data_IF_747128751932
#
_entry.id   IF_747128751932
#
_cell.length_a   1.000
_cell.length_b   1.000
_cell.length_c   1.000
_cell.angle_alpha   90.00
_cell.angle_beta   90.00
_cell.angle_gamma   90.00
#
_symmetry.space_group_name_H-M   'P 1'
#
loop_
_entity.id
_entity.type
_entity.pdbx_description
1 polymer ?
#
# COMPACT_ATOMS: atom_id res chain seq x y z
N UNK A 1 -10.87 -55.66 -35.89
CA UNK A 1 -9.65 -55.20 -35.67
C UNK A 1 -8.90 -54.84 -35.34
N UNK A 2 -7.81 -54.06 -34.63
CA UNK A 2 -6.90 -53.28 -34.54
C UNK A 2 -6.94 -51.85 -35.24
N UNK A 3 -7.62 -50.92 -34.47
CA UNK A 3 -6.37 -49.72 -33.54
C UNK A 3 -5.52 -49.01 -34.32
N UNK A 4 -5.49 -47.58 -34.57
CA UNK A 4 -4.47 -46.73 -35.00
C UNK A 4 -5.00 -45.37 -34.53
N UNK A 5 -5.06 -44.79 -33.24
CA UNK A 5 -4.95 -43.33 -32.50
C UNK A 5 -3.67 -43.00 -33.09
N UNK A 6 -3.71 -41.93 -34.04
CA UNK A 6 -2.74 -40.67 -33.68
C UNK A 6 -2.80 -39.74 -33.15
N UNK A 7 -2.16 -39.15 -32.08
CA UNK A 7 -2.58 -38.51 -31.69
C UNK A 7 -1.39 -37.16 -32.21
N UNK A 8 -1.33 -36.29 -32.39
CA UNK A 8 -1.07 -34.79 -32.94
C UNK A 8 -1.74 -33.66 -32.04
N UNK A 9 -0.95 -33.36 -30.76
CA UNK A 9 -1.82 -32.31 -29.96
C UNK A 9 -1.11 -30.87 -30.26
N UNK A 10 -0.80 -30.36 -31.81
CA UNK A 10 0.00 -29.38 -32.30
C UNK A 10 -0.50 -28.23 -30.96
N UNK A 11 -0.18 -27.30 -30.48
CA UNK A 11 -0.23 -25.87 -30.15
C UNK A 11 -1.40 -25.28 -30.73
N UNK A 12 -2.60 -25.36 -30.77
CA UNK A 12 -3.33 -24.26 -31.98
C UNK A 12 -3.15 -23.21 -31.88
N UNK A 13 -1.79 -22.14 -32.02
CA UNK A 13 -2.31 -20.63 -32.23
C UNK A 13 -2.62 -20.67 -33.13
N UNK A 14 -3.74 -20.66 -33.27
CA UNK A 14 -5.01 -20.06 -34.70
C UNK A 14 -4.63 -18.71 -34.28
N UNK A 15 -3.28 -18.26 -35.35
CA UNK A 15 -3.54 -16.95 -35.87
C UNK A 15 -4.87 -16.47 -36.84
N UNK A 16 -5.51 -15.44 -36.67
CA UNK A 16 -6.48 -15.82 -37.84
C UNK A 16 -6.10 -14.59 -38.63
N UNK A 17 -5.92 -14.95 -40.66
CA UNK A 17 -5.44 -14.07 -41.43
C UNK A 17 -5.51 -13.07 -41.29
N UNK A 18 -6.50 -12.38 -40.42
CA UNK A 18 -6.43 -10.86 -40.09
C UNK A 18 -5.72 -10.18 -39.18
N UNK A 19 -4.92 -11.25 -38.49
CA UNK A 19 -3.57 -10.43 -37.78
C UNK A 19 -2.55 -10.21 -38.98
N UNK A 20 -2.23 -10.51 -40.24
CA UNK A 20 -1.56 -10.17 -41.09
C UNK A 20 -2.57 -9.25 -41.87
N UNK A 21 -3.69 -8.90 -42.11
CA UNK A 21 -4.17 -7.64 -42.79
C UNK A 21 -3.02 -6.63 -43.05
N UNK A 22 -3.36 -6.01 -44.47
CA UNK A 22 -2.59 -5.14 -44.43
C UNK A 22 -2.27 -3.85 -43.54
N UNK A 23 -1.62 -3.11 -43.26
CA UNK A 23 -1.34 -2.41 -42.17
C UNK A 23 -2.43 -1.25 -42.92
N UNK A 24 -3.54 -0.98 -41.82
CA UNK A 24 -3.97 0.12 -42.11
C UNK A 24 -3.52 1.15 -42.64
N UNK A 25 -3.53 2.37 -43.93
CA UNK A 25 -2.73 3.04 -44.49
C UNK A 25 -2.05 3.95 -43.78
N UNK A 26 -1.42 3.80 -42.62
CA UNK A 26 -1.06 5.10 -41.52
C UNK A 26 -1.02 5.99 -43.53
N UNK A 27 -1.81 7.46 -43.05
CA UNK A 27 -1.81 8.48 -43.49
C UNK A 27 -0.14 8.64 -44.00
N UNK A 28 -0.08 8.68 -45.24
CA UNK A 28 1.83 9.07 -45.49
C UNK A 28 1.40 10.33 -44.91
N UNK A 29 2.65 10.77 -43.35
CA UNK A 29 2.94 11.71 -43.29
C UNK A 29 3.75 12.71 -44.33
N UNK A 30 3.28 14.01 -44.17
CA UNK A 30 3.72 15.03 -44.69
C UNK A 30 5.35 14.50 -44.66
N UNK A 31 5.66 14.44 -46.11
CA UNK A 31 7.33 14.20 -46.69
C UNK A 31 8.51 14.75 -46.08
N UNK A 32 7.70 15.32 -44.81
CA UNK A 32 8.85 16.16 -43.75
C UNK A 32 10.14 15.71 -43.33
N UNK A 33 11.43 16.16 -43.41
CA UNK A 33 12.23 15.43 -42.82
C UNK A 33 11.86 15.30 -41.50
N UNK A 34 11.87 14.46 -40.44
CA UNK A 34 11.46 14.60 -39.22
C UNK A 34 13.02 15.06 -38.11
N UNK A 35 12.45 16.36 -38.00
CA UNK A 35 13.37 16.79 -37.29
C UNK A 35 13.10 16.84 -35.87
N UNK A 36 14.50 16.50 -35.14
CA UNK A 36 14.38 16.09 -33.19
C UNK A 36 14.04 17.67 -33.04
N UNK A 37 13.19 18.05 -31.90
CA UNK A 37 13.23 19.34 -31.21
C UNK A 37 14.08 18.98 -30.10
N UNK A 38 15.20 20.14 -30.62
CA UNK A 38 16.17 20.44 -29.47
C UNK A 38 15.45 21.67 -28.03
N UNK A 39 15.41 20.70 -27.42
CA UNK A 39 14.72 21.40 -26.03
C UNK A 39 16.15 22.29 -25.02
N UNK A 40 16.64 23.27 -24.53
CA UNK A 40 17.21 23.39 -23.44
C UNK A 40 16.53 23.51 -22.67
N UNK A 41 17.45 23.50 -21.39
CA UNK A 41 17.85 22.95 -20.14
C UNK A 41 16.17 23.82 -19.38
N UNK A 42 15.33 23.07 -18.52
CA UNK A 42 14.17 24.21 -18.45
C UNK A 42 13.46 24.72 -19.23
N UNK A 43 13.38 24.19 -20.16
CA UNK A 43 12.49 24.98 -21.46
C UNK A 43 11.13 25.07 -21.53
N UNK A 44 10.48 24.62 -20.45
CA UNK A 44 9.08 24.57 -19.91
C UNK A 44 8.82 25.57 -19.03
N UNK A 45 9.62 26.78 -18.57
CA UNK A 45 9.58 27.32 -17.70
C UNK A 45 8.96 28.84 -18.33
N UNK A 46 9.04 28.98 -19.30
CA UNK A 46 8.89 30.05 -20.14
C UNK A 46 7.10 29.81 -20.77
N UNK A 47 6.70 31.17 -20.73
CA UNK A 47 5.39 31.49 -21.03
C UNK A 47 5.05 30.37 -22.83
N UNK A 48 4.61 29.32 -23.15
CA UNK A 48 4.40 28.42 -24.08
C UNK A 48 3.41 29.21 -25.29
N UNK A 49 4.49 30.07 -26.59
CA UNK A 49 3.26 30.25 -27.34
C UNK A 49 3.37 29.71 -28.63
N UNK A 50 2.72 28.24 -27.87
CA UNK A 50 2.56 27.53 -29.10
C UNK A 50 0.68 27.18 -29.40
N UNK A 51 0.69 27.22 -31.15
CA UNK A 51 -0.98 26.52 -30.83
C UNK A 51 -1.29 25.38 -30.65
N UNK A 52 -0.42 24.24 -30.63
CA UNK A 52 -0.26 23.09 -30.06
C UNK A 52 -0.87 22.88 -28.92
N UNK A 53 -1.82 22.61 -28.70
CA UNK A 53 -2.75 22.22 -27.03
C UNK A 53 -1.82 21.53 -26.39
N UNK A 54 -1.25 20.68 -26.95
CA UNK A 54 -0.57 19.33 -26.34
C UNK A 54 0.73 19.65 -26.38
N UNK A 55 1.13 20.45 -26.30
CA UNK A 55 2.45 21.20 -26.07
C UNK A 55 2.78 21.86 -25.20
N UNK A 56 1.55 22.60 -24.30
CA UNK A 56 1.40 23.73 -23.80
C UNK A 56 1.10 23.19 -22.64
N UNK A 57 -0.23 21.74 -22.82
CA UNK A 57 -0.69 21.10 -21.33
C UNK A 57 0.72 20.04 -21.33
N UNK A 58 2.06 19.64 -22.04
CA UNK A 58 3.21 19.04 -21.45
C UNK A 58 3.45 20.21 -20.71
N UNK A 59 4.17 21.56 -21.00
CA UNK A 59 5.09 22.03 -20.52
C UNK A 59 4.21 22.50 -19.14
N UNK A 60 3.44 22.81 -18.80
CA UNK A 60 2.13 23.22 -17.81
C UNK A 60 2.75 21.84 -17.06
N UNK A 61 2.55 20.57 -17.25
CA UNK A 61 3.07 19.92 -16.39
C UNK A 61 4.19 19.47 -15.81
N UNK A 62 5.24 19.89 -16.84
CA UNK A 62 6.23 19.79 -16.21
C UNK A 62 7.32 21.01 -15.19
N UNK A 63 6.56 22.09 -15.92
CA UNK A 63 6.54 23.22 -14.46
C UNK A 63 5.70 22.99 -13.04
N UNK A 64 5.02 22.36 -13.15
CA UNK A 64 4.44 21.56 -11.98
C UNK A 64 4.92 20.90 -11.34
N UNK A 65 5.73 19.43 -11.76
CA UNK A 65 6.99 18.92 -11.34
C UNK A 65 7.72 19.02 -11.18
N UNK A 66 8.42 20.10 -11.68
CA UNK A 66 9.56 21.44 -10.82
C UNK A 66 9.37 22.10 -10.06
N UNK A 67 7.82 22.67 -9.88
CA UNK A 67 7.10 23.45 -8.09
C UNK A 67 7.08 22.61 -7.34
N UNK A 68 6.60 21.56 -8.13
CA UNK A 68 7.10 20.20 -6.53
C UNK A 68 8.06 19.64 -5.95
N UNK A 69 9.33 19.51 -7.16
CA UNK A 69 10.08 18.83 -6.83
C UNK A 69 11.17 20.64 -5.82
N UNK A 70 10.77 21.22 -5.97
CA UNK A 70 11.68 22.60 -5.55
C UNK A 70 10.59 22.73 -3.77
N UNK A 71 9.11 22.10 -3.72
CA UNK A 71 8.57 21.96 -2.19
C UNK A 71 7.97 23.38 -2.82
N UNK A 72 7.54 24.51 -3.86
CA UNK A 72 6.53 24.83 -3.50
C UNK A 72 5.15 24.49 -4.18
N UNK A 73 4.46 23.93 -3.28
CA UNK A 73 3.07 23.05 -3.44
C UNK A 73 1.95 23.39 -3.59
N UNK A 74 1.98 24.97 -3.48
CA UNK A 74 0.89 25.69 -4.06
C UNK A 74 0.86 25.83 -5.48
N UNK A 75 1.96 26.21 -5.75
CA UNK A 75 2.51 26.84 -7.27
C UNK A 75 2.15 25.38 -8.48
N UNK A 76 2.45 24.32 -7.90
CA UNK A 76 2.36 23.11 -8.14
C UNK A 76 1.13 22.80 -8.20
N UNK A 77 0.22 22.86 -7.48
CA UNK A 77 -1.26 22.54 -7.18
C UNK A 77 -2.16 23.05 -8.60
N UNK A 78 -1.58 24.66 -8.56
CA UNK A 78 -2.00 25.78 -9.93
C UNK A 78 -1.83 25.35 -10.99
N UNK A 79 -0.44 24.86 -10.77
CA UNK A 79 -0.30 24.29 -12.83
C UNK A 79 -0.83 23.47 -13.07
N UNK A 80 -1.02 22.39 -11.94
CA UNK A 80 -1.26 20.67 -12.32
C UNK A 80 -3.17 21.19 -12.72
N UNK A 81 -3.34 21.89 -11.99
CA UNK A 81 -5.18 22.52 -11.88
C UNK A 81 -5.53 22.87 -13.74
N UNK A 82 -4.37 23.72 -14.24
CA UNK A 82 -4.31 24.45 -15.53
C UNK A 82 -4.16 23.12 -16.12
N UNK A 83 -3.00 22.55 -16.12
CA UNK A 83 -2.88 21.01 -16.71
C UNK A 83 -4.13 20.38 -16.93
N UNK A 84 -4.91 19.96 -16.18
CA UNK A 84 -6.12 19.15 -15.59
C UNK A 84 -7.28 19.40 -16.43
N UNK A 85 -7.55 21.07 -16.52
CA UNK A 85 -8.59 22.10 -17.08
C UNK A 85 -8.49 21.54 -18.77
N UNK A 86 -7.02 22.02 -19.07
CA UNK A 86 -6.79 21.23 -21.06
C UNK A 86 -7.00 20.60 -21.23
N UNK A 87 -6.42 19.55 -20.69
CA UNK A 87 -6.29 18.10 -20.46
C UNK A 87 -7.82 17.47 -21.62
N UNK A 88 -7.90 16.88 -22.57
CA UNK A 88 -9.14 16.55 -23.08
C UNK A 88 -9.73 15.06 -22.40
N UNK A 89 -10.89 14.92 -22.13
CA UNK A 89 -11.55 13.67 -21.32
C UNK A 89 -10.98 12.20 -22.38
N UNK A 90 -10.64 12.32 -23.62
CA UNK A 90 -10.29 11.34 -24.11
C UNK A 90 -8.86 10.73 -23.99
N UNK A 91 -7.40 11.29 -23.14
CA UNK A 91 -6.67 11.61 -22.52
C UNK A 91 -6.55 10.90 -21.31
N UNK A 92 -7.18 10.01 -21.32
CA UNK A 92 -7.58 9.55 -19.93
C UNK A 92 -5.94 8.54 -18.85
N UNK A 93 -4.88 8.47 -19.64
CA UNK A 93 -3.41 8.41 -18.63
C UNK A 93 -2.91 9.85 -18.41
N UNK A 94 -3.00 10.87 -18.73
CA UNK A 94 -2.78 11.87 -18.42
C UNK A 94 -3.16 12.80 -17.57
N UNK A 95 -4.64 12.46 -17.44
CA UNK A 95 -5.54 13.16 -16.71
C UNK A 95 -5.26 12.46 -15.21
N UNK A 96 -5.27 11.37 -15.06
CA UNK A 96 -4.92 10.16 -13.66
C UNK A 96 -3.76 10.85 -13.62
N UNK A 97 -3.01 10.48 -13.81
CA UNK A 97 -1.63 11.12 -13.59
C UNK A 97 -1.59 12.55 -13.27
N UNK A 98 -1.96 13.71 -13.69
CA UNK A 98 -1.66 15.27 -12.90
C UNK A 98 -2.88 14.71 -12.12
N UNK A 99 -3.96 14.44 -11.48
CA UNK A 99 -5.04 13.99 -10.41
C UNK A 99 -4.24 13.29 -9.53
N UNK A 100 -3.58 12.44 -9.81
CA UNK A 100 -2.38 11.89 -8.59
C UNK A 100 -1.26 12.61 -8.08
N UNK A 101 -1.20 14.07 -9.19
CA UNK A 101 0.03 14.89 -8.20
C UNK A 101 -0.88 15.75 -7.24
N UNK A 102 -2.49 16.02 -8.27
CA UNK A 102 -2.65 17.36 -7.15
C UNK A 102 -3.09 16.94 -6.38
N UNK A 103 -3.09 15.50 -6.09
CA UNK A 103 -3.79 14.64 -4.53
C UNK A 103 -2.14 14.90 -3.69
N UNK A 104 -0.94 14.44 -3.97
CA UNK A 104 -0.17 15.00 -3.60
C UNK A 104 0.47 16.11 -3.09
N UNK A 105 -0.09 17.40 -3.91
CA UNK A 105 0.27 18.41 -3.46
C UNK A 105 -0.84 18.68 -2.39
N UNK A 106 -2.03 18.86 -2.63
CA UNK A 106 -2.86 18.29 -1.19
C UNK A 106 -2.92 17.80 0.12
N UNK A 107 -1.74 16.77 -0.27
CA UNK A 107 -1.41 15.86 1.21
C UNK A 107 -0.06 16.95 1.97
N UNK A 108 0.51 17.78 0.86
CA UNK A 108 1.95 18.06 1.86
C UNK A 108 1.23 19.79 1.78
N UNK A 109 0.17 20.03 1.54
CA UNK A 109 -0.89 21.37 1.83
C UNK A 109 -1.59 21.23 3.17
N UNK A 110 -1.49 20.00 3.47
CA UNK A 110 -2.69 19.40 4.70
C UNK A 110 -3.87 19.78 4.36
N UNK A 111 -4.06 19.72 3.14
CA UNK A 111 -5.63 19.83 2.41
C UNK A 111 -6.09 18.14 1.80
N UNK A 112 -6.52 16.93 3.87
CA UNK A 112 -6.86 15.71 3.58
C UNK A 112 -7.72 15.47 2.86
N UNK A 113 -8.87 16.19 2.88
CA UNK A 113 -9.93 15.70 2.48
C UNK A 113 -10.38 16.11 0.88
N UNK A 114 -9.89 17.06 0.60
CA UNK A 114 -10.11 17.47 -0.70
C UNK A 114 -8.84 15.93 -1.74
N UNK A 115 -7.40 16.02 -1.01
CA UNK A 115 -6.91 15.03 -1.52
C UNK A 115 -7.61 13.25 -1.62
N UNK A 116 -8.71 13.54 -0.81
CA UNK A 116 -9.25 12.23 -0.96
C UNK A 116 -10.67 11.86 -1.92
N UNK A 117 -10.98 13.09 -2.41
CA UNK A 117 -12.27 13.01 -3.15
C UNK A 117 -11.54 13.04 -4.26
N UNK A 118 -10.05 13.70 -4.40
CA UNK A 118 -9.44 12.94 -5.94
C UNK A 118 -9.36 11.40 -5.62
N UNK A 119 -8.81 11.18 -4.73
CA UNK A 119 -8.12 9.24 -4.93
C UNK A 119 -9.49 8.91 -5.01
N UNK A 120 -10.88 9.38 -3.99
CA UNK A 120 -11.80 8.30 -4.51
C UNK A 120 -12.40 8.35 -5.71
N UNK A 121 -12.56 9.22 -6.64
CA UNK A 121 -12.19 10.00 -8.17
C UNK A 121 -11.58 8.73 -9.27
N UNK A 122 -10.27 8.63 -8.60
CA UNK A 122 -9.30 7.61 -8.82
C UNK A 122 -9.81 6.48 -9.12
N UNK A 123 -10.33 6.03 -7.74
CA UNK A 123 -10.78 4.63 -7.21
C UNK A 123 -11.80 4.07 -8.90
N UNK A 124 -12.58 5.10 -9.19
CA UNK A 124 -13.69 4.72 -10.07
C UNK A 124 -13.06 4.63 -11.93
N UNK A 125 -12.05 4.92 -11.78
CA UNK A 125 -11.40 5.09 -13.03
C UNK A 125 -10.57 3.83 -12.94
N UNK A 126 -10.09 2.89 -12.51
CA UNK A 126 -9.43 1.70 -12.06
C UNK A 126 -9.32 0.78 -13.54
N UNK A 127 -8.88 0.88 -14.31
CA UNK A 127 -9.10 -0.13 -15.50
C UNK A 127 -7.77 -1.40 -15.57
N UNK A 128 -6.62 -1.38 -14.79
CA UNK A 128 -5.48 -2.44 -14.44
C UNK A 128 -4.96 -2.30 -13.19
N UNK A 129 -4.60 -3.20 -12.49
CA UNK A 129 -3.48 -3.75 -11.41
C UNK A 129 -2.83 -2.54 -10.66
N UNK A 130 -2.22 -1.83 -11.64
CA UNK A 130 -1.00 -1.14 -11.03
C UNK A 130 -1.83 0.44 -11.18
N UNK A 131 -2.87 0.84 -11.37
CA UNK A 131 -4.18 1.47 -11.53
C UNK A 131 -4.50 2.18 -9.69
N UNK A 132 -4.81 0.62 -9.57
CA UNK A 132 -5.69 0.24 -8.36
C UNK A 132 -4.70 0.02 -7.49
N UNK A 133 -3.56 -0.35 -7.38
CA UNK A 133 -1.82 -0.13 -6.45
C UNK A 133 -1.79 1.14 -6.35
N UNK A 134 -1.73 2.54 -7.39
CA UNK A 134 -1.40 3.36 -7.34
C UNK A 134 -2.74 4.20 -6.18
N UNK A 135 -4.02 3.82 -6.47
CA UNK A 135 -4.69 5.00 -5.53
C UNK A 135 -4.66 4.13 -4.40
N UNK A 136 -4.94 2.77 -3.67
CA UNK A 136 -4.58 2.46 -2.68
C UNK A 136 -3.51 3.04 -1.93
N UNK A 137 -2.51 3.05 -2.68
CA UNK A 137 -1.10 3.63 -1.92
C UNK A 137 -1.37 5.55 -1.77
N UNK A 138 -2.18 5.83 -2.73
CA UNK A 138 -2.45 7.34 -2.13
C UNK A 138 -3.09 7.21 -0.90
N UNK A 139 -4.56 6.25 -0.66
CA UNK A 139 -5.47 6.51 0.26
C UNK A 139 -5.06 6.03 1.17
N UNK A 140 -4.30 5.36 1.07
CA UNK A 140 -3.29 5.08 2.67
C UNK A 140 -2.45 6.01 3.56
N UNK A 141 -1.87 7.09 2.15
CA UNK A 141 -1.03 8.13 3.16
C UNK A 141 -2.40 9.34 3.58
N UNK A 142 -3.08 9.31 2.70
CA UNK A 142 -4.30 10.34 3.05
C UNK A 142 -5.28 10.58 4.25
N UNK A 143 -5.72 8.97 4.76
CA UNK A 143 -6.50 8.28 5.26
C UNK A 143 -5.25 8.15 6.79
N UNK A 144 -4.37 7.82 6.70
CA UNK A 144 -3.47 8.13 7.68
C UNK A 144 -2.96 9.42 8.49
N UNK A 145 -3.03 10.58 7.69
CA UNK A 145 -3.56 11.72 8.09
C UNK A 145 -4.89 12.05 8.50
N UNK A 146 -5.37 11.67 8.10
CA UNK A 146 -6.90 11.57 8.45
C UNK A 146 -6.98 10.94 10.24
N UNK A 147 -5.99 9.76 10.22
CA UNK A 147 -6.21 9.12 11.43
C UNK A 147 -7.07 8.16 11.24
N UNK A 148 -7.71 7.82 10.32
CA UNK A 148 -8.79 6.90 9.65
C UNK A 148 -7.92 5.18 9.53
N UNK A 149 -7.44 4.82 10.88
CA UNK A 149 -7.21 3.35 10.86
C UNK A 149 -7.32 2.63 10.19
N UNK A 150 -8.60 2.22 10.20
CA UNK A 150 -9.93 0.97 9.72
C UNK A 150 -9.34 0.92 8.70
N UNK A 151 -9.62 1.81 7.68
CA UNK A 151 -10.05 2.12 6.38
C UNK A 151 -8.38 2.14 6.04
N UNK A 152 -7.13 2.60 6.56
CA UNK A 152 -5.70 2.01 6.30
C UNK A 152 -5.65 0.75 6.06
N UNK A 153 -5.98 0.16 6.96
CA UNK A 153 -5.92 -1.10 7.11
C UNK A 153 -6.65 -1.89 6.11
N UNK A 154 -7.69 -1.73 5.63
CA UNK A 154 -8.47 -2.20 4.50
C UNK A 154 -7.46 -2.07 3.16
N UNK A 155 -6.89 -0.77 2.94
CA UNK A 155 -6.09 -0.72 1.99
C UNK A 155 -4.79 -1.19 2.17
N UNK A 156 -4.59 -1.47 2.82
CA UNK A 156 -3.14 -2.54 3.05
C UNK A 156 -3.78 -4.05 2.33
N UNK A 157 -4.33 -4.34 3.31
CA UNK A 157 -4.57 -5.70 2.94
C UNK A 157 -5.40 -5.89 1.38
N UNK A 158 -5.96 -4.79 0.71
CA UNK A 158 -6.29 -5.06 -0.46
C UNK A 158 -4.93 -4.80 -1.50
N UNK A 159 -4.12 -4.47 -1.39
CA UNK A 159 -3.00 -4.04 -1.84
C UNK A 159 -1.68 -5.54 -1.25
N UNK A 160 -2.11 -5.77 -0.33
CA UNK A 160 -1.48 -7.41 -0.12
C UNK A 160 -2.73 -8.65 -1.14
N UNK A 161 -3.19 -8.58 -1.15
CA UNK A 161 -4.28 -9.28 -2.16
C UNK A 161 -3.71 -9.20 -3.10
N UNK A 162 -3.32 -8.34 -3.74
CA UNK A 162 -2.62 -7.65 -5.54
C UNK A 162 -1.15 -8.13 -5.50
N UNK A 163 -0.54 -8.00 -4.28
CA UNK A 163 0.64 -8.09 -4.26
C UNK A 163 1.31 -9.08 -2.99
N UNK A 164 1.27 -10.07 -3.06
CA UNK A 164 1.22 -10.99 -1.96
C UNK A 164 2.84 -11.16 -1.38
N UNK A 165 3.75 -11.01 -2.36
CA UNK A 165 5.07 -11.47 -2.14
C UNK A 165 5.74 -9.86 -1.81
N UNK A 166 5.31 -8.52 -1.48
CA UNK A 166 5.46 -7.35 -1.50
C UNK A 166 5.85 -7.27 0.44
N UNK A 167 7.36 -7.33 0.63
CA UNK A 167 7.71 -7.47 2.00
C UNK A 167 7.32 -5.89 2.64
N UNK A 168 7.05 -4.83 1.56
CA UNK A 168 7.25 -3.63 2.68
C UNK A 168 5.56 -2.92 2.48
N UNK A 169 4.90 -3.78 2.17
CA UNK A 169 2.92 -3.51 2.27
C UNK A 169 3.10 -4.29 3.74
N UNK A 170 3.16 -5.85 3.61
CA UNK A 170 3.05 -6.27 5.05
C UNK A 170 3.87 -5.70 6.43
N UNK A 171 5.25 -5.19 5.78
CA UNK A 171 5.95 -4.23 7.16
C UNK A 171 4.74 -3.50 7.45
N UNK A 172 4.20 -2.36 6.97
CA UNK A 172 3.43 -1.36 7.02
C UNK A 172 1.83 -2.01 7.07
N UNK A 173 1.89 -3.24 7.18
CA UNK A 173 0.64 -3.44 8.00
C UNK A 173 0.33 -4.02 9.01
N UNK A 174 1.64 -4.54 8.77
CA UNK A 174 1.90 -4.87 10.96
C UNK A 174 2.15 -3.53 11.61
N UNK A 175 3.00 -2.67 11.52
CA UNK A 175 2.79 -1.43 11.80
C UNK A 175 1.63 -0.74 12.38
N UNK A 176 0.89 -0.99 11.36
CA UNK A 176 -0.67 -0.34 11.66
C UNK A 176 -2.16 -1.16 12.70
N UNK A 177 -1.63 -2.20 12.40
CA UNK A 177 -2.07 -3.33 13.79
C UNK A 177 -1.53 -3.21 15.06
N UNK A 178 -0.23 -3.24 14.98
CA UNK A 178 0.61 -2.36 15.92
C UNK A 178 -0.24 -1.07 16.86
N UNK A 179 0.12 -0.33 15.90
CA UNK A 179 -0.86 1.13 16.48
C UNK A 179 -2.52 0.95 16.62
N UNK A 180 -3.15 0.09 15.89
CA UNK A 180 -4.62 -0.22 15.84
C UNK A 180 -4.54 -1.36 17.62
N UNK A 181 -3.73 -1.88 18.34
CA UNK A 181 -3.60 -2.47 19.32
C UNK A 181 -3.14 -1.93 20.49
N UNK A 182 -2.24 -0.89 20.31
CA UNK A 182 -2.26 0.02 21.53
C UNK A 182 -3.73 1.15 21.44
N UNK A 183 -4.38 1.70 20.63
CA UNK A 183 -5.27 2.70 20.64
C UNK A 183 -6.17 1.32 21.38
N UNK A 184 -6.67 0.55 21.24
CA UNK A 184 -7.19 -0.47 21.96
C UNK A 184 -7.16 -0.78 23.23
N UNK A 185 -5.87 -0.64 23.58
CA UNK A 185 -5.29 -1.07 24.67
C UNK A 185 -5.66 0.43 25.75
N UNK A 186 -5.19 1.82 25.38
CA UNK A 186 -5.32 2.75 25.79
C UNK A 186 -6.75 3.14 25.89
N UNK A 187 -7.87 2.55 25.62
CA UNK A 187 -9.03 2.64 25.64
C UNK A 187 -9.94 1.51 27.03
N UNK A 188 -9.40 0.53 27.01
CA UNK A 188 -9.63 -0.70 28.15
C UNK A 188 -9.31 0.43 29.42
N UNK A 189 -8.33 1.08 30.05
CA UNK A 189 -7.69 0.93 30.93
C UNK A 189 -9.08 2.42 31.65
N UNK A 190 -10.41 2.55 30.58
CA UNK A 190 -11.66 3.20 31.47
C UNK A 190 -12.62 2.38 31.95
N UNK A 191 -12.29 1.19 31.61
CA UNK A 191 -13.46 0.22 32.74
C UNK A 191 -13.17 -0.62 33.24
N UNK A 192 -13.06 -0.95 34.49
CA UNK A 192 -12.65 -1.84 35.48
C UNK A 192 -13.65 -3.29 35.42
N UNK A 193 -12.97 -4.44 34.50
CA UNK A 193 -13.23 -5.35 34.03
C UNK A 193 -11.91 -6.25 33.19
N UNK A 194 -11.17 -6.55 34.10
CA UNK A 194 -10.63 -6.85 33.47
C UNK A 194 -10.30 -8.25 33.41
N UNK A 195 -10.99 -8.53 32.20
CA UNK A 195 -11.10 -10.47 31.77
C UNK A 195 -9.94 -11.00 31.32
N UNK A 196 -10.45 -11.77 32.94
CA UNK A 196 -9.12 -13.03 33.61
C UNK A 196 -8.98 -13.90 32.10
N UNK A 197 -9.79 -14.00 31.12
CA UNK A 197 -9.48 -14.47 29.68
C UNK A 197 -8.15 -13.90 29.53
N UNK A 198 -8.29 -12.60 29.15
CA UNK A 198 -6.97 -12.16 28.11
C UNK A 198 -5.56 -11.82 28.97
N UNK A 199 -5.43 -12.07 30.46
CA UNK A 199 -4.49 -12.20 31.19
C UNK A 199 -4.12 -13.80 31.45
N UNK A 200 -4.64 -14.58 30.85
CA UNK A 200 -4.02 -15.81 30.55
C UNK A 200 -3.36 -16.03 29.17
N UNK A 201 -4.10 -15.68 28.11
CA UNK A 201 -3.50 -15.56 27.00
C UNK A 201 -2.20 -14.49 26.60
N UNK A 202 -2.61 -13.50 27.07
CA UNK A 202 -1.17 -12.57 27.72
C UNK A 202 0.05 -13.05 28.12
N UNK A 203 0.24 -13.66 29.04
CA UNK A 203 0.98 -14.52 29.69
C UNK A 203 1.40 -16.09 28.77
N UNK A 204 0.72 -16.48 28.17
CA UNK A 204 0.79 -17.58 27.27
C UNK A 204 2.12 -16.95 25.98
N UNK A 205 1.74 -15.82 25.57
CA UNK A 205 1.82 -15.11 24.10
C UNK A 205 3.17 -14.45 24.75
N UNK A 206 3.18 -13.57 25.72
CA UNK A 206 4.35 -13.18 26.52
C UNK A 206 5.58 -13.48 27.82
N UNK A 207 6.62 -13.11 27.70
CA UNK A 207 7.62 -13.66 28.98
C UNK A 207 6.99 -12.81 29.80
N UNK A 208 6.46 -13.49 30.89
CA UNK A 208 6.55 -12.91 32.43
C UNK A 208 6.30 -11.53 32.49
N UNK A 209 5.07 -10.56 32.73
CA UNK A 209 5.21 -9.46 33.80
C UNK A 209 6.07 -9.18 35.28
N UNK A 210 7.55 -9.75 35.19
CA UNK A 210 8.05 -9.00 36.86
C UNK A 210 7.66 -7.63 36.94
N UNK A 211 6.82 -7.60 37.70
CA UNK A 211 6.50 -6.20 38.75
C UNK A 211 7.19 -4.77 38.37
N UNK A 212 6.92 -4.36 36.98
CA UNK A 212 7.35 -2.65 36.45
C UNK A 212 6.11 -1.41 36.04
N UNK A 213 5.09 -1.70 37.14
CA UNK A 213 4.37 -0.63 36.37
C UNK A 213 4.81 0.72 35.87
N UNK A 214 6.40 0.99 36.48
CA UNK A 214 6.88 2.75 35.66
C UNK A 214 7.15 2.38 34.38
N UNK A 215 8.39 1.24 33.93
CA UNK A 215 8.91 0.98 32.97
C UNK A 215 8.06 0.56 31.90
N UNK A 216 6.90 0.45 32.27
CA UNK A 216 5.89 -0.13 30.39
C UNK A 216 5.58 1.24 29.72
N UNK A 217 5.14 2.68 31.04
CA UNK A 217 4.48 4.07 30.61
C UNK A 217 5.59 4.34 29.52
N UNK A 218 6.91 4.14 30.09
CA UNK A 218 8.52 4.77 29.56
C UNK A 218 8.46 4.33 28.13
N UNK A 219 8.54 2.91 27.92
CA UNK A 219 8.91 2.27 26.44
C UNK A 219 7.62 2.56 25.71
N UNK A 220 6.20 2.76 26.47
CA UNK A 220 5.26 2.65 25.45
C UNK A 220 4.93 4.25 24.94
N UNK A 221 5.65 5.20 25.77
CA UNK A 221 5.94 6.79 25.01
C UNK A 221 7.12 7.02 23.97
N UNK A 222 8.27 6.30 24.07
CA UNK A 222 9.36 5.88 23.27
C UNK A 222 8.87 5.32 21.82
N UNK A 223 7.52 3.50 22.14
CA UNK A 223 7.21 3.36 20.61
C UNK A 223 6.92 4.23 20.27
N UNK A 224 5.47 4.83 20.92
CA UNK A 224 4.62 5.86 20.38
C UNK A 224 5.06 7.41 20.12
N UNK A 225 6.64 7.91 20.28
CA UNK A 225 7.73 8.41 19.76
C UNK A 225 8.25 8.02 18.62
N UNK A 226 8.78 7.01 18.76
CA UNK A 226 9.28 6.41 17.24
C UNK A 226 8.11 5.78 16.57
N UNK A 227 7.47 5.59 16.33
CA UNK A 227 6.38 5.71 14.89
C UNK A 227 5.85 6.91 14.49
N UNK A 228 5.76 8.55 15.43
CA UNK A 228 5.90 9.90 15.35
C UNK A 228 7.27 9.98 14.17
N UNK A 229 8.19 9.25 14.66
CA UNK A 229 10.05 9.85 14.42
C UNK A 229 10.32 9.27 13.00
N UNK A 230 9.85 8.64 11.88
CA UNK A 230 9.77 8.33 10.20
C UNK A 230 9.28 9.05 9.26
N UNK A 231 8.99 10.01 9.50
CA UNK A 231 8.49 11.33 8.46
C UNK A 231 6.84 11.94 9.34
N UNK A 232 6.81 13.41 9.20
CA UNK A 232 5.39 13.61 9.98
C UNK A 232 6.01 14.15 11.55
N UNK A 233 6.82 15.28 11.56
CA UNK A 233 6.92 16.07 13.09
C UNK A 233 6.14 17.55 11.90
N UNK A 234 5.15 17.70 11.44
CA UNK A 234 4.37 18.75 10.99
C UNK A 234 2.64 18.31 11.14
N UNK A 235 1.92 18.15 11.97
CA UNK A 235 0.88 18.06 12.31
C UNK A 235 0.59 18.09 13.93
N UNK A 236 0.16 18.92 14.28
CA UNK A 236 -0.65 19.20 15.23
C UNK A 236 -0.87 21.35 15.64
N UNK A 237 -1.08 21.69 14.50
CA UNK A 237 -1.80 22.73 15.27
C UNK A 237 -2.27 23.55 14.20
N UNK A 238 -3.50 24.16 13.91
CA UNK A 238 -4.20 24.73 13.09
C UNK A 238 -4.86 24.04 11.87
N UNK A 239 -6.34 23.64 12.12
CA UNK A 239 -7.85 24.15 12.88
C UNK A 239 -8.38 23.45 13.67
N UNK A 240 -8.32 24.32 15.11
CA UNK A 240 -9.02 24.12 16.42
C UNK A 240 -11.19 23.65 15.88
N UNK A 241 -10.91 22.25 15.47
CA UNK A 241 -12.27 21.11 15.37
C UNK A 241 -12.34 20.72 17.12
N UNK A 242 -12.64 20.97 17.69
CA UNK A 242 -12.65 20.27 19.13
C UNK A 242 -13.33 18.74 18.78
N UNK A 243 -12.21 17.62 18.98
CA UNK A 243 -12.82 16.17 18.50
C UNK A 243 -13.63 15.83 19.62
N UNK A 244 -15.36 15.47 18.61
CA UNK A 244 -16.54 15.53 18.87
C UNK A 244 -16.43 14.40 19.83
N UNK A 245 -17.33 13.69 21.07
CA UNK A 245 -17.45 12.60 21.46
C UNK A 245 -17.98 11.67 20.49
N UNK A 246 -18.49 12.30 19.72
CA UNK A 246 -18.92 10.96 18.59
C UNK A 246 -17.81 10.93 17.75
N UNK A 247 -17.23 11.76 17.18
CA UNK A 247 -15.98 11.05 16.46
C UNK A 247 -14.93 9.87 17.52
N UNK A 248 -14.70 10.09 18.32
CA UNK A 248 -14.31 9.28 19.41
C UNK A 248 -14.79 7.89 19.34
N UNK A 249 -15.84 7.78 19.77
CA UNK A 249 -16.84 6.73 19.61
C UNK A 249 -17.30 5.70 18.38
N UNK A 250 -17.35 6.84 17.39
CA UNK A 250 -16.88 6.21 15.67
C UNK A 250 -16.01 5.49 15.48
N UNK A 251 -14.54 5.98 16.15
CA UNK A 251 -13.32 5.62 15.90
C UNK A 251 -12.77 3.97 16.64
N UNK A 252 -14.13 4.23 18.07
CA UNK A 252 -13.99 3.14 18.79
C UNK A 252 -14.62 2.04 18.45
N UNK A 253 -16.07 2.54 17.54
CA UNK A 253 -16.44 1.04 17.09
C UNK A 253 -15.71 0.71 15.85
N UNK A 254 -15.12 1.36 15.33
CA UNK A 254 -14.41 0.97 13.83
C UNK A 254 -13.45 0.06 14.33
N UNK A 255 -12.99 0.05 15.39
CA UNK A 255 -11.83 -0.33 15.48
C UNK A 255 -12.03 -2.01 16.50
N UNK A 256 -13.13 -1.64 17.09
CA UNK A 256 -13.78 -3.30 17.53
C UNK A 256 -13.91 -4.01 16.50
N UNK A 257 -14.58 -3.24 15.00
CA UNK A 257 -14.86 -4.45 14.07
C UNK A 257 -13.18 -4.88 13.45
N UNK A 258 -12.05 -4.41 13.56
CA UNK A 258 -10.69 -4.81 13.36
C UNK A 258 -10.40 -6.26 14.15
N UNK A 259 -10.99 -6.69 15.23
CA UNK A 259 -10.65 -7.59 16.10
C UNK A 259 -10.61 -7.13 16.96
N UNK A 260 -10.42 -8.22 18.34
CA UNK A 260 -9.96 -8.19 19.77
C UNK A 260 -8.36 -7.57 19.60
N UNK A 261 -8.59 -6.82 21.19
CA UNK A 261 -6.80 -6.42 21.83
C UNK A 261 -6.10 -7.43 21.45
N UNK A 262 -6.14 -8.59 21.78
CA UNK A 262 -5.03 -10.08 21.38
C UNK A 262 -5.01 -10.02 19.86
N UNK A 263 -6.12 -10.39 18.98
CA UNK A 263 -6.34 -10.71 17.54
C UNK A 263 -5.37 -9.43 16.96
N UNK A 264 -4.93 -7.87 16.89
CA UNK A 264 -4.43 -7.35 16.68
C UNK A 264 -2.86 -7.37 16.35
N UNK A 265 -2.78 -7.35 18.08
CA UNK A 265 -1.47 -8.04 18.38
C UNK A 265 -0.66 -8.91 17.48
N UNK A 266 -1.46 -9.97 17.62
CA UNK A 266 -1.36 -11.64 16.49
C UNK A 266 -0.97 -11.18 15.08
N UNK A 267 -2.49 -10.06 14.75
CA UNK A 267 -2.32 -10.28 13.10
C UNK A 267 -0.90 -9.14 12.74
N UNK A 268 -0.12 -8.00 14.04
CA UNK A 268 0.90 -7.50 13.90
C UNK A 268 2.66 -7.99 14.01
N UNK A 269 2.21 -9.10 14.76
CA UNK A 269 3.19 -9.72 14.84
C UNK A 269 4.06 -11.02 13.59
N UNK A 270 2.15 -11.56 12.85
CA UNK A 270 2.29 -12.27 12.14
C UNK A 270 2.76 -11.79 10.47
N UNK A 271 2.36 -10.77 10.57
CA UNK A 271 2.86 -9.16 9.15
C UNK A 271 4.18 -9.28 9.61
N UNK A 272 4.96 -8.48 10.76
CA UNK A 272 6.30 -8.85 10.73
C UNK A 272 7.09 -9.78 10.70
N UNK A 273 6.22 -11.06 10.75
CA UNK A 273 7.50 -12.17 10.59
C UNK A 273 7.44 -12.29 8.88
N UNK A 274 6.15 -12.43 8.04
CA UNK A 274 5.81 -12.73 6.88
C UNK A 274 6.73 -11.51 6.19
N UNK A 275 6.63 -10.62 6.83
CA UNK A 275 7.91 -9.14 6.01
C UNK A 275 8.92 -9.63 6.11
N UNK A 276 9.53 -9.80 7.53
CA UNK A 276 11.17 -10.76 7.40
C UNK A 276 11.67 -11.66 6.23
N UNK A 277 10.06 -12.83 6.27
CA UNK A 277 10.51 -13.89 5.57
C UNK A 277 10.77 -13.61 3.74
N UNK A 278 9.86 -12.55 3.46
CA UNK A 278 9.62 -11.90 1.74
C UNK A 278 10.93 -11.06 1.92
N UNK A 279 11.62 -10.34 2.61
CA UNK A 279 12.77 -9.52 3.05
C UNK A 279 14.26 -10.47 2.46
N UNK A 280 14.15 -11.55 3.23
CA UNK A 280 14.98 -12.59 3.02
C UNK A 280 15.05 -13.59 1.55
N UNK A 281 13.72 -13.65 1.68
CA UNK A 281 13.40 -14.16 0.11
C UNK A 281 14.35 -13.73 -0.86
N UNK A 282 13.79 -12.45 -1.41
CA UNK A 282 14.64 -11.60 -2.13
C UNK A 282 15.76 -11.16 -2.16
N UNK A 283 16.45 -11.28 -0.67
CA UNK A 283 18.09 -10.62 -0.18
C UNK A 283 18.68 -11.29 -1.23
N UNK A 284 18.97 -12.33 -1.76
CA UNK A 284 20.09 -12.93 -2.48
C UNK A 284 20.32 -12.27 -4.13
N UNK A 285 18.70 -11.53 -4.74
CA UNK A 285 18.81 -10.74 -5.72
C UNK A 285 19.39 -9.02 -5.90
N UNK A 286 19.68 -8.92 -4.30
CA UNK A 286 19.91 -7.72 -4.30
C UNK A 286 21.36 -7.10 -3.50
N UNK A 287 21.49 -5.82 -4.47
CA UNK A 287 22.99 -5.45 -4.29
C UNK A 287 22.74 -3.63 -3.56
N UNK A 288 24.05 -3.47 -2.93
CA UNK A 288 24.17 -2.00 -2.92
C UNK A 288 22.84 -1.22 -1.76
N UNK A 289 22.55 -0.05 -2.38
CA UNK A 289 21.00 0.78 -1.74
C UNK A 289 20.03 -0.33 -1.44
N UNK A 290 19.43 -1.15 -2.39
CA UNK A 290 18.69 -1.75 -2.12
C UNK A 290 18.86 -2.83 -1.11
N UNK A 291 19.78 -3.68 -0.92
CA UNK A 291 20.46 -4.22 -0.13
C UNK A 291 20.10 -3.59 1.22
N UNK A 292 20.93 -2.80 1.00
CA UNK A 292 21.02 -1.87 2.72
C UNK A 292 19.87 -1.49 3.58
N UNK A 293 18.76 -1.34 2.60
CA UNK A 293 17.71 -0.65 2.85
C UNK A 293 16.88 -2.04 3.26
N UNK A 294 17.21 -3.03 2.92
CA UNK A 294 16.11 -4.88 3.07
C UNK A 294 17.03 -4.77 4.61
N UNK A 295 17.90 -4.88 4.79
CA UNK A 295 18.91 -5.38 6.28
C UNK A 295 18.52 -4.43 7.37
N UNK A 296 18.41 -3.14 6.69
CA UNK A 296 18.17 -2.48 7.85
C UNK A 296 16.50 -2.39 8.25
N UNK A 297 15.32 -2.94 7.16
CA UNK A 297 13.98 -3.23 7.39
C UNK A 297 13.94 -4.18 8.46
N UNK A 298 14.72 -5.70 7.81
CA UNK A 298 14.70 -7.13 8.64
C UNK A 298 15.42 -6.39 10.40
N UNK A 299 16.45 -5.43 10.98
CA UNK A 299 16.81 -4.87 11.70
C UNK A 299 15.72 -4.19 12.41
N UNK A 300 14.57 -3.92 12.28
CA UNK A 300 14.21 -2.78 12.38
C UNK A 300 12.45 -3.53 13.08
N UNK A 301 12.47 -4.85 12.27
CA UNK A 301 11.37 -5.50 12.43
C UNK A 301 11.61 -6.56 13.42
N UNK A 302 13.11 -6.76 13.82
CA UNK A 302 13.61 -7.86 14.80
C UNK A 302 13.58 -6.60 16.09
N UNK A 303 13.69 -6.15 16.31
CA UNK A 303 13.54 -5.07 17.35
C UNK A 303 11.96 -4.98 18.07
N UNK A 304 10.98 -4.57 16.80
CA UNK A 304 9.77 -4.45 17.05
C UNK A 304 9.52 -6.32 18.01
N UNK A 305 9.84 -6.77 17.54
CA UNK A 305 9.26 -8.47 17.96
C UNK A 305 9.94 -8.90 19.24
N UNK A 306 11.38 -8.23 19.34
CA UNK A 306 11.98 -8.59 20.71
C UNK A 306 11.45 -7.10 21.90
N UNK A 307 10.91 -6.39 21.38
CA UNK A 307 10.07 -4.92 22.51
C UNK A 307 8.87 -6.27 22.58
N UNK A 308 8.45 -6.82 22.57
CA UNK A 308 6.90 -7.74 22.39
C UNK A 308 7.58 -8.58 22.93
N UNK A 309 8.16 -9.49 23.04
CA UNK A 309 8.42 -10.53 24.34
C UNK A 309 8.27 -11.64 24.13
N UNK A 310 7.91 -12.03 22.66
CA UNK A 310 6.99 -13.10 21.89
C UNK A 310 7.59 -14.25 21.95
N UNK A 311 7.22 -15.35 23.24
CA UNK A 311 8.12 -16.75 23.20
C UNK A 311 8.56 -17.48 21.91
N UNK A 312 9.84 -17.76 22.07
CA UNK A 312 10.88 -18.58 20.95
C UNK A 312 9.83 -19.54 20.42
N UNK A 313 9.05 -20.06 20.68
CA UNK A 313 8.08 -21.49 20.65
C UNK A 313 7.01 -20.83 19.45
N UNK A 314 6.44 -19.54 20.21
CA UNK A 314 5.11 -18.87 19.18
C UNK A 314 5.95 -18.66 17.69
N UNK A 315 6.79 -17.52 17.89
CA UNK A 315 7.69 -17.04 17.21
C UNK A 315 7.84 -18.54 15.79
N UNK A 316 8.70 -19.61 16.37
CA UNK A 316 8.68 -20.52 15.29
C UNK A 316 7.85 -21.37 14.36
N UNK A 317 6.73 -21.64 15.26
CA UNK A 317 5.03 -21.46 14.97
C UNK A 317 4.81 -20.57 13.89
N UNK A 318 4.89 -19.29 14.33
CA UNK A 318 4.42 -18.18 13.15
C UNK A 318 5.18 -18.16 11.89
N UNK A 319 6.81 -18.75 12.02
CA UNK A 319 7.33 -18.35 10.92
C UNK A 319 7.12 -19.39 10.25
N UNK A 320 6.75 -20.68 10.56
CA UNK A 320 6.48 -21.46 9.81
C UNK A 320 5.25 -21.85 9.00
N UNK A 321 4.07 -21.36 9.59
CA UNK A 321 2.98 -21.05 9.28
C UNK A 321 2.88 -19.38 7.96
N UNK A 322 3.33 -18.08 8.32
CA UNK A 322 3.86 -17.34 7.51
C UNK A 322 4.82 -18.09 6.06
N UNK A 323 5.04 -18.65 6.02
CA UNK A 323 6.41 -19.39 5.29
C UNK A 323 5.63 -20.36 4.38
N UNK A 324 4.96 -20.74 4.67
CA UNK A 324 4.40 -22.23 3.91
C UNK A 324 4.54 -22.10 2.49
N UNK A 325 3.96 -20.95 1.78
CA UNK A 325 3.77 -20.33 0.79
C UNK A 325 5.02 -20.02 -0.25
N UNK A 326 5.95 -19.61 0.38
CA UNK A 326 7.67 -19.46 0.19
C UNK A 326 8.29 -20.26 -0.13
N UNK A 327 8.03 -21.69 -0.12
CA UNK A 327 8.89 -22.64 -0.26
C UNK A 327 9.37 -23.10 -1.92
N UNK A 328 10.19 -23.34 -2.53
CA UNK A 328 10.46 -22.97 -3.74
C UNK A 328 9.37 -24.00 -4.50
N UNK A 329 8.69 -25.08 -3.98
CA UNK A 329 8.10 -25.94 -5.22
C UNK A 329 6.33 -24.81 -5.39
N UNK A 330 6.58 -24.30 -4.50
CA UNK A 330 4.85 -23.32 -4.37
C UNK A 330 5.20 -21.97 -5.15
N UNK A 331 6.32 -21.48 -5.18
CA UNK A 331 6.44 -20.37 -5.99
C UNK A 331 6.58 -20.72 -7.52
N UNK A 332 6.57 -22.01 -7.90
CA UNK A 332 6.61 -22.02 -9.41
C UNK A 332 5.25 -21.80 -10.04
N UNK A 333 4.31 -22.02 -9.04
CA UNK A 333 2.89 -22.26 -9.85
C UNK A 333 1.80 -20.76 -10.32
N UNK A 334 2.93 -19.93 -9.36
CA UNK A 334 2.20 -18.34 -9.45
C UNK A 334 2.86 -17.15 -10.90
N UNK A 335 4.42 -18.09 -10.95
CA UNK A 335 5.40 -17.31 -11.99
C UNK A 335 4.39 -16.74 -13.20
N UNK A 336 3.61 -17.54 -13.84
CA UNK A 336 2.77 -17.23 -15.22
C UNK A 336 1.21 -16.70 -15.06
N UNK A 337 0.86 -15.98 -14.52
CA UNK A 337 -0.36 -14.80 -14.37
C UNK A 337 0.46 -13.67 -14.29
N UNK A 338 -0.27 -13.19 -15.87
CA UNK A 338 0.42 -11.41 -16.46
C UNK A 338 -0.51 -10.69 -15.75
N UNK A 339 -0.11 -10.56 -14.20
CA UNK A 339 -0.81 -9.50 -13.43
C UNK A 339 -1.58 -8.46 -13.62
N UNK A 340 -0.43 -7.68 -14.77
CA UNK A 340 -0.32 -6.38 -15.40
C UNK A 340 -1.37 -6.34 -16.10
N UNK A 341 -2.84 -7.50 -16.17
CA UNK A 341 -3.49 -7.14 -17.82
C UNK A 341 -5.08 -6.59 -17.15
N UNK A 342 -5.57 -5.99 -18.00
CA UNK A 342 -7.01 -5.57 -17.77
C UNK A 342 -7.75 -6.79 -17.65
N UNK A 343 -7.76 -7.93 -17.83
CA UNK A 343 -8.17 -9.38 -16.99
C UNK A 343 -7.86 -9.76 -16.08
N UNK A 344 -6.67 -9.82 -15.70
CA UNK A 344 -6.30 -10.23 -14.38
C UNK A 344 -7.43 -9.15 -13.37
N UNK A 345 -7.34 -8.13 -13.37
CA UNK A 345 -8.46 -7.10 -12.76
C UNK A 345 -9.85 -7.68 -12.43
N UNK A 346 -10.31 -8.07 -14.24
CA UNK A 346 -12.08 -8.30 -14.12
C UNK A 346 -11.99 -9.66 -13.47
N UNK A 347 -10.86 -10.74 -13.10
CA UNK A 347 -11.03 -11.99 -12.29
C UNK A 347 -10.29 -11.48 -11.15
N UNK A 348 -9.93 -10.39 -11.04
CA UNK A 348 -9.60 -10.27 -8.80
C UNK A 348 -10.52 -9.61 -8.24
N UNK A 349 -11.13 -10.18 -7.07
CA UNK A 349 -12.60 -9.64 -6.13
C UNK A 349 -11.56 -9.44 -5.43
N UNK A 350 -11.37 -8.14 -4.61
CA UNK A 350 -11.33 -7.39 -3.52
C UNK A 350 -11.69 -8.47 -2.18
N UNK A 351 -11.19 -8.85 -1.56
CA UNK A 351 -11.69 -9.68 -0.13
C UNK A 351 -11.60 -8.62 0.73
N UNK A 352 -12.93 -9.43 1.56
CA UNK A 352 -13.59 -8.56 2.64
C UNK A 352 -12.40 -9.02 3.66
N UNK A 353 -12.25 -7.97 4.97
CA UNK A 353 -11.59 -8.12 5.75
C UNK A 353 -11.77 -9.38 6.39
N UNK A 354 -12.95 -10.37 6.84
CA UNK A 354 -13.05 -11.59 6.92
C UNK A 354 -12.23 -12.55 6.06
N UNK A 355 -12.22 -12.61 4.66
CA UNK A 355 -11.96 -13.03 3.51
C UNK A 355 -9.95 -13.18 3.62
N UNK A 356 -9.59 -12.11 3.81
CA UNK A 356 -8.31 -11.66 4.09
C UNK A 356 -7.77 -12.46 5.20
N UNK A 357 -7.76 -12.41 6.18
CA UNK A 357 -8.01 -12.64 8.11
C UNK A 357 -8.36 -14.34 7.73
N UNK A 358 -9.18 -15.08 7.52
CA UNK A 358 -9.32 -16.14 7.32
C UNK A 358 -8.37 -17.05 6.29
N UNK A 359 -7.53 -16.39 5.08
CA UNK A 359 -6.24 -16.75 4.43
C UNK A 359 -5.35 -16.41 5.15
N UNK A 360 -4.98 -15.64 5.69
CA UNK A 360 -3.42 -15.38 6.38
C UNK A 360 -3.32 -15.68 7.60
N UNK A 361 -4.30 -15.26 8.21
CA UNK A 361 -3.93 -15.67 10.26
C UNK A 361 -4.92 -16.62 10.75
N UNK A 362 -6.09 -17.52 9.60
CA UNK A 362 -6.74 -18.19 10.75
C UNK A 362 -5.83 -19.49 11.25
N UNK A 363 -5.13 -19.66 11.06
CA UNK A 363 -3.95 -20.95 11.21
C UNK A 363 -3.55 -20.38 12.58
N UNK A 364 -3.34 -19.16 12.65
CA UNK A 364 -2.12 -18.15 13.93
C UNK A 364 -3.48 -18.46 15.18
N UNK A 365 -4.88 -17.63 14.27
CA UNK A 365 -5.85 -17.49 15.65
C UNK A 365 -6.43 -19.38 15.92
N UNK A 366 -6.05 -20.52 15.50
CA UNK A 366 -6.07 -21.32 15.68
C UNK A 366 -5.69 -21.93 16.86
N UNK A 367 -4.12 -21.81 16.60
CA UNK A 367 -3.55 -22.27 17.92
C UNK A 367 -3.29 -21.51 19.33
N UNK A 368 -4.31 -20.76 19.73
CA UNK A 368 -4.31 -19.74 20.93
C UNK A 368 -5.43 -19.76 21.20
N UNK A 369 -6.78 -20.28 20.33
CA UNK A 369 -7.89 -20.33 20.74
C UNK A 369 -8.17 -22.27 21.55
N UNK A 370 -7.66 -22.68 22.05
CA UNK A 370 -7.12 -23.96 22.42
C UNK A 370 -6.79 -23.55 23.85
#
# INVERSE_FOLDING_TARGET
>A
VASGVNMDATMGFCFEDSDFAEPTSRLKGTGEPYVAKQCEPQWFTEEVDSEDSVEIVTALKFRADMAYRLKDFEKALGDYCSCFLLLPPTNTAMRRDVQGSQARCLINLGRYTEALEIAESLGNGVFNTDHLTCTLNLQVVILDHLGNLPKVISCLQQLISLHPLNPWIWKRLAEFYTRAHLAASNQATGSVEKNRFESHLESILLNNPMSVEGKEREKQRDLNMFFRSKEISHCCSQTGRPINKTDVDYCRLSLLELGTKTDLLMFSWASFIRARLLLQLVQPQQASFVLHKNLKAQGEIEEQLKVFRLKDTIESHMTEMMGEDLLPEHIKDEGAADTKSTLALSTFRMPSDSEFKDKWFQKIVSLYSC
#
